data_IF_612934901865
#
_entry.id   IF_612934901865
#
_cell.length_a   1.000
_cell.length_b   1.000
_cell.length_c   1.000
_cell.angle_alpha   90.00
_cell.angle_beta   90.00
_cell.angle_gamma   90.00
#
_symmetry.space_group_name_H-M   'P 1'
#
loop_
_entity.id
_entity.type
_entity.pdbx_description
1 polymer ?
#
# COMPACT_ATOMS: atom_id res chain seq x y z
N UNK A 1 -11.18 -47.24 -26.16
CA UNK A 1 -11.94 -46.81 -24.61
C UNK A 1 -10.40 -46.59 -24.10
N UNK A 2 -9.89 -45.41 -24.22
CA UNK A 2 -8.62 -44.88 -23.62
C UNK A 2 -8.64 -43.04 -23.24
N UNK A 3 -9.55 -42.53 -24.11
CA UNK A 3 -9.66 -41.23 -23.54
C UNK A 3 -10.54 -41.06 -22.94
N UNK A 4 -11.94 -41.60 -22.03
CA UNK A 4 -12.32 -41.09 -21.10
C UNK A 4 -11.28 -41.38 -19.51
N UNK A 5 -10.42 -42.00 -19.66
CA UNK A 5 -9.39 -41.82 -18.21
C UNK A 5 -8.47 -40.29 -18.06
N UNK A 6 -8.44 -40.09 -19.44
CA UNK A 6 -7.11 -38.85 -19.60
C UNK A 6 -8.25 -37.28 -19.34
N UNK A 7 -9.53 -37.32 -19.52
CA UNK A 7 -10.45 -36.38 -19.32
C UNK A 7 -10.77 -36.26 -18.02
N UNK A 8 -11.30 -37.18 -17.06
CA UNK A 8 -10.92 -37.73 -15.66
C UNK A 8 -9.73 -36.71 -15.22
N UNK A 9 -9.13 -37.78 -15.85
CA UNK A 9 -7.56 -36.80 -14.31
C UNK A 9 -7.17 -35.47 -14.99
N UNK A 10 -7.33 -35.04 -16.05
CA UNK A 10 -7.45 -33.67 -16.41
C UNK A 10 -8.52 -32.71 -15.62
N UNK A 11 -9.71 -33.32 -15.27
CA UNK A 11 -10.66 -32.73 -14.48
C UNK A 11 -10.42 -32.59 -13.07
N UNK A 12 -10.25 -33.78 -12.47
CA UNK A 12 -9.58 -33.91 -11.32
C UNK A 12 -8.45 -32.82 -11.02
N UNK A 13 -7.54 -32.47 -11.99
CA UNK A 13 -6.16 -31.95 -11.50
C UNK A 13 -6.79 -30.30 -11.36
N UNK A 14 -8.00 -29.77 -12.32
CA UNK A 14 -8.25 -28.59 -12.83
C UNK A 14 -9.14 -28.31 -11.56
N UNK A 15 -9.85 -29.07 -10.87
CA UNK A 15 -11.07 -28.59 -9.73
C UNK A 15 -9.77 -29.17 -9.01
N UNK A 16 -8.51 -29.42 -8.32
CA UNK A 16 -7.80 -29.41 -7.54
C UNK A 16 -6.94 -28.14 -7.13
N UNK A 17 -6.82 -27.42 -8.59
CA UNK A 17 -6.33 -26.86 -8.90
C UNK A 17 -6.93 -25.10 -8.63
N UNK A 18 -8.67 -25.12 -8.68
CA UNK A 18 -9.38 -24.11 -8.32
C UNK A 18 -9.69 -23.92 -6.87
N UNK A 19 -9.18 -25.13 -6.21
CA UNK A 19 -9.96 -25.11 -4.47
C UNK A 19 -8.50 -24.67 -3.94
N UNK A 20 -7.64 -24.47 -4.16
CA UNK A 20 -6.21 -24.42 -3.82
C UNK A 20 -5.37 -23.22 -4.36
N UNK A 21 -6.20 -22.09 -4.66
CA UNK A 21 -6.06 -21.16 -5.40
C UNK A 21 -6.05 -20.08 -4.21
N UNK A 22 -4.48 -20.25 -3.27
CA UNK A 22 -4.61 -19.17 -2.06
C UNK A 22 -5.85 -17.93 -2.55
N UNK A 23 -6.56 -17.41 -1.53
CA UNK A 23 -7.38 -16.51 -1.52
C UNK A 23 -6.55 -14.99 -1.25
N UNK A 24 -5.48 -14.52 -2.53
CA UNK A 24 -4.79 -13.31 -2.02
C UNK A 24 -5.60 -12.08 -1.50
N UNK A 25 -5.43 -12.17 -0.15
CA UNK A 25 -6.02 -10.76 0.51
C UNK A 25 -4.82 -9.58 0.29
N UNK A 26 -5.19 -9.06 0.02
CA UNK A 26 -4.68 -7.45 -0.13
C UNK A 26 -5.25 -6.41 0.60
N UNK A 27 -4.08 -5.84 1.24
CA UNK A 27 -4.50 -4.56 2.15
C UNK A 27 -4.23 -3.93 1.45
N UNK A 28 -4.99 -2.46 1.78
CA UNK A 28 -5.01 -1.23 1.40
C UNK A 28 -5.13 -0.25 2.07
N UNK A 29 -4.02 0.44 1.46
CA UNK A 29 -3.75 2.09 2.31
C UNK A 29 -4.05 3.43 1.31
N UNK A 30 -5.07 4.07 1.91
CA UNK A 30 -5.37 5.48 1.00
C UNK A 30 -4.83 6.49 1.84
N UNK A 31 -4.07 7.32 1.11
CA UNK A 31 -3.68 8.64 2.05
C UNK A 31 -3.97 9.66 0.82
N UNK A 32 -4.51 10.42 2.13
CA UNK A 32 -5.54 11.48 1.57
C UNK A 32 -4.21 13.03 1.05
N UNK A 33 -3.94 12.89 0.18
CA UNK A 33 -2.99 13.84 -0.23
C UNK A 33 -3.56 15.76 -0.19
N UNK A 34 -2.91 16.47 1.02
CA UNK A 34 -3.50 17.44 1.36
C UNK A 34 -2.36 18.59 2.02
N UNK A 35 -1.25 18.76 1.53
CA UNK A 35 -0.42 20.01 1.97
C UNK A 35 -0.62 21.11 1.25
N UNK A 36 -0.34 22.11 1.77
CA UNK A 36 0.05 23.18 1.32
C UNK A 36 0.77 23.57 -0.37
N UNK A 37 1.76 22.51 0.06
CA UNK A 37 2.70 22.81 -1.10
C UNK A 37 4.35 21.83 -0.47
N UNK A 38 4.55 21.28 -1.44
CA UNK A 38 5.57 19.99 -1.58
C UNK A 38 5.69 18.60 -2.15
N UNK A 39 6.53 17.85 -2.21
CA UNK A 39 6.54 16.74 -2.23
C UNK A 39 6.89 16.00 -1.66
N UNK A 40 6.08 14.97 -1.25
CA UNK A 40 6.45 13.69 -0.49
C UNK A 40 6.53 12.60 -1.02
N UNK A 41 6.89 11.89 0.17
CA UNK A 41 7.14 10.06 -0.42
C UNK A 41 6.17 9.01 0.50
N UNK A 42 5.12 8.24 0.09
CA UNK A 42 5.11 7.69 1.12
C UNK A 42 4.94 5.59 0.71
N UNK A 43 5.44 5.29 1.88
CA UNK A 43 5.78 3.71 1.55
C UNK A 43 5.09 3.04 2.39
N UNK A 44 4.93 1.54 2.32
CA UNK A 44 5.12 0.62 3.33
C UNK A 44 5.79 -0.07 3.64
N UNK A 45 5.87 -0.53 5.20
CA UNK A 45 7.27 -1.16 5.52
C UNK A 45 6.87 -2.78 5.75
N UNK A 46 7.18 -3.42 6.36
CA UNK A 46 6.71 -4.72 6.56
C UNK A 46 7.46 -5.28 8.78
N UNK A 47 7.11 -6.00 9.24
CA UNK A 47 7.56 -5.77 10.51
C UNK A 47 9.11 -5.72 10.97
N UNK A 48 9.98 -6.43 9.69
CA UNK A 48 11.40 -6.02 9.76
C UNK A 48 11.86 -4.96 9.23
N UNK A 49 10.74 -3.56 8.71
CA UNK A 49 11.28 -2.69 8.26
C UNK A 49 11.72 -2.35 7.33
N UNK A 50 11.54 -3.42 6.20
CA UNK A 50 11.57 -3.44 4.39
C UNK A 50 10.32 -2.92 4.17
N UNK A 51 10.86 -2.36 2.83
CA UNK A 51 9.70 -1.44 2.09
C UNK A 51 9.49 -2.66 1.38
N UNK A 52 7.76 -2.80 1.30
CA UNK A 52 7.50 -4.26 0.56
C UNK A 52 6.17 -2.99 -0.59
N UNK A 53 5.86 -2.27 -0.09
CA UNK A 53 4.98 -1.19 -1.19
C UNK A 53 5.50 0.43 -1.32
N UNK A 54 4.16 0.67 -1.70
CA UNK A 54 4.46 2.67 -2.22
C UNK A 54 5.74 2.97 -3.20
N UNK A 55 5.98 4.36 -2.71
CA UNK A 55 7.16 5.10 -3.37
C UNK A 55 8.49 4.57 -3.04
N UNK A 56 9.44 4.54 -4.39
CA UNK A 56 10.27 4.43 -4.57
C UNK A 56 11.55 5.05 -3.55
N UNK A 57 12.45 4.55 -3.75
CA UNK A 57 13.76 5.58 -3.01
C UNK A 57 14.36 6.78 -3.69
N UNK A 58 13.43 7.94 -2.68
CA UNK A 58 14.13 8.90 -3.66
C UNK A 58 13.11 9.81 -4.78
N UNK A 59 11.98 8.42 -4.20
CA UNK A 59 10.79 8.77 -5.24
C UNK A 59 9.87 10.02 -4.94
N UNK A 60 9.73 11.50 -5.07
CA UNK A 60 8.75 11.99 -4.55
C UNK A 60 7.91 12.86 -5.59
N UNK A 61 7.13 12.68 -5.14
CA UNK A 61 5.75 13.51 -5.97
C UNK A 61 4.85 14.33 -5.58
N UNK A 62 4.35 15.35 -6.46
CA UNK A 62 3.17 16.12 -5.61
C UNK A 62 1.96 15.83 -4.54
N UNK A 63 1.91 16.22 -3.26
CA UNK A 63 1.04 15.88 -2.29
C UNK A 63 0.58 16.92 -1.74
N UNK A 64 0.62 17.82 -2.16
CA UNK A 64 -0.43 18.77 -2.37
C UNK A 64 -2.30 18.59 -3.29
N UNK A 65 -2.38 18.10 -3.81
CA UNK A 65 -3.57 17.39 -4.55
C UNK A 65 -3.84 17.52 -6.28
N UNK A 66 -2.33 18.45 -6.72
CA UNK A 66 -2.29 19.49 -7.92
C UNK A 66 -2.56 18.13 -8.96
N UNK A 67 -2.40 17.19 -8.84
CA UNK A 67 -2.04 16.41 -9.89
C UNK A 67 -2.97 15.08 -10.33
N UNK A 68 -4.42 16.41 -10.20
CA UNK A 68 -5.73 15.70 -10.07
C UNK A 68 -6.29 14.68 -8.96
N UNK A 69 -4.91 14.11 -8.16
CA UNK A 69 -5.29 12.90 -7.19
C UNK A 69 -4.81 13.53 -6.05
N UNK A 70 -6.22 13.08 -5.54
CA UNK A 70 -6.70 13.80 -3.75
C UNK A 70 -5.91 12.58 -3.02
N UNK A 71 -5.59 11.28 -3.59
CA UNK A 71 -5.68 10.35 -2.82
C UNK A 71 -4.51 9.49 -3.88
N UNK A 72 -3.39 9.06 -2.63
CA UNK A 72 -2.67 7.98 -2.91
C UNK A 72 -3.12 6.51 -2.57
N UNK A 73 -3.89 5.62 -3.54
CA UNK A 73 -3.63 4.19 -3.26
C UNK A 73 -2.52 3.30 -3.19
N UNK A 74 -2.39 2.53 -2.60
CA UNK A 74 -1.55 1.58 -2.26
C UNK A 74 -1.61 0.25 -2.02
N UNK A 75 -1.81 -0.52 -2.68
CA UNK A 75 -1.90 -2.40 -2.67
C UNK A 75 -0.73 -3.16 -2.05
N UNK A 76 -1.12 -4.22 -1.43
CA UNK A 76 0.06 -5.28 -1.33
C UNK A 76 -0.37 -6.17 -0.14
N UNK A 77 0.46 -7.41 -0.08
CA UNK A 77 -0.41 -8.53 0.24
C UNK A 77 -0.54 -8.56 2.10
N UNK A 78 -1.69 -9.33 2.36
CA UNK A 78 -2.25 -9.24 3.69
C UNK A 78 -0.80 -9.68 4.47
N UNK A 79 -0.76 -8.56 5.59
CA UNK A 79 0.55 -8.93 6.59
C UNK A 79 0.54 -7.24 7.59
N UNK A 80 1.03 -7.89 8.58
CA UNK A 80 1.10 -7.01 9.60
C UNK A 80 2.29 -5.97 9.01
N UNK A 81 1.70 -4.68 8.99
CA UNK A 81 2.56 -3.20 8.29
C UNK A 81 2.54 -1.90 9.34
N UNK A 82 3.44 -1.58 8.19
CA UNK A 82 3.94 0.22 9.00
C UNK A 82 3.73 1.19 7.45
N UNK A 83 2.85 2.08 7.69
CA UNK A 83 2.95 3.34 6.98
C UNK A 83 4.07 4.47 7.43
N UNK A 84 4.72 4.44 6.42
CA UNK A 84 5.82 5.71 6.20
C UNK A 84 5.56 6.81 5.39
N UNK A 85 5.51 7.91 6.00
CA UNK A 85 5.41 9.20 5.34
C UNK A 85 6.64 10.15 5.23
N UNK A 86 7.47 10.38 4.23
CA UNK A 86 8.64 11.50 4.14
C UNK A 86 8.10 12.73 3.42
N UNK A 87 8.47 13.77 3.73
CA UNK A 87 8.01 15.22 3.14
C UNK A 87 9.52 15.71 2.80
N UNK A 88 9.79 16.01 1.29
CA UNK A 88 11.11 17.04 0.53
C UNK A 88 11.11 17.79 1.09
N UNK A 89 12.56 18.72 1.53
CA UNK A 89 12.89 19.15 1.70
C UNK A 89 12.69 19.64 3.40
N UNK A 90 11.83 18.77 4.20
CA UNK A 90 11.37 18.36 5.75
C UNK A 90 12.35 18.53 6.24
N UNK A 91 13.04 19.51 7.22
CA UNK A 91 13.78 19.90 8.53
C UNK A 91 12.90 18.84 9.18
N UNK A 92 12.37 17.66 9.64
CA UNK A 92 11.70 17.11 9.88
C UNK A 92 12.04 16.02 9.84
N UNK A 93 12.07 14.60 10.47
CA UNK A 93 11.88 13.61 10.44
C UNK A 93 10.71 12.93 9.81
N UNK A 94 10.67 11.59 8.92
CA UNK A 94 9.79 10.35 8.20
C UNK A 94 8.97 10.24 9.84
N UNK A 95 7.69 10.33 9.13
CA UNK A 95 6.72 9.57 9.96
C UNK A 95 5.98 8.48 9.64
N UNK A 96 6.40 7.45 11.02
CA UNK A 96 5.55 5.84 10.63
C UNK A 96 4.55 5.82 11.94
N UNK A 97 3.83 5.15 11.26
CA UNK A 97 2.39 4.95 11.75
C UNK A 97 2.42 3.53 11.53
N UNK A 98 1.55 2.81 12.48
CA UNK A 98 1.51 1.01 12.73
C UNK A 98 1.63 0.59 14.08
N UNK A 99 1.98 -1.07 14.35
CA UNK A 99 1.78 -1.60 13.13
C UNK A 99 0.45 -1.92 13.11
N UNK A 100 -0.43 -2.07 11.78
CA UNK A 100 -1.37 -2.24 11.43
C UNK A 100 -1.82 -4.04 10.85
N UNK A 101 -2.99 -4.30 10.70
CA UNK A 101 -3.45 -5.60 10.20
C UNK A 101 -4.74 -5.55 9.70
N UNK A 102 -5.09 -4.65 9.14
CA UNK A 102 -6.20 -4.27 8.34
C UNK A 102 -5.83 -2.89 7.54
N UNK A 103 -6.73 -2.84 6.12
CA UNK A 103 -6.53 -1.78 5.31
C UNK A 103 -7.21 -0.39 6.27
N UNK A 104 -6.45 0.78 6.11
CA UNK A 104 -6.19 1.93 7.09
C UNK A 104 -5.93 3.19 6.12
N UNK A 105 -6.86 4.33 6.72
CA UNK A 105 -6.93 5.45 5.67
C UNK A 105 -6.13 6.74 6.20
N UNK A 106 -5.04 7.50 5.87
CA UNK A 106 -4.31 8.88 6.43
C UNK A 106 -4.42 9.91 5.65
N UNK A 107 -4.41 11.01 6.12
CA UNK A 107 -3.87 12.57 5.99
C UNK A 107 -2.72 12.99 5.85
N UNK A 108 -2.07 13.03 4.90
CA UNK A 108 -0.56 13.80 4.95
C UNK A 108 -1.31 15.86 5.15
N UNK A 109 -0.95 16.06 5.55
CA UNK A 109 -1.02 17.95 5.63
C UNK A 109 -0.18 18.74 6.27
N UNK A 110 -0.30 20.17 6.30
CA UNK A 110 0.48 21.25 6.34
C UNK A 110 1.08 21.55 5.34
N UNK A 111 2.68 22.05 5.54
CA UNK A 111 3.60 22.47 4.78
C UNK A 111 5.30 21.34 4.85
N UNK A 112 5.97 21.77 3.94
CA UNK A 112 7.54 20.73 3.96
C UNK A 112 8.23 21.41 5.48
N UNK A 113 7.98 22.50 5.98
CA UNK A 113 8.40 22.54 7.55
C UNK A 113 7.57 22.18 8.39
N UNK A 114 6.74 21.73 8.37
CA UNK A 114 5.54 21.36 9.17
C UNK A 114 4.32 20.46 8.88
N UNK A 115 4.88 19.15 8.47
CA UNK A 115 3.81 18.46 7.84
C UNK A 115 3.06 17.40 9.12
N UNK A 116 1.93 16.78 9.12
CA UNK A 116 1.65 16.53 9.56
C UNK A 116 0.82 14.93 8.94
N UNK A 117 1.53 13.63 9.46
CA UNK A 117 0.71 12.32 9.09
C UNK A 117 -0.49 11.62 10.14
N UNK A 118 -1.71 12.05 10.21
CA UNK A 118 -2.52 11.17 10.43
C UNK A 118 -3.38 10.58 10.23
N UNK A 119 -4.14 9.27 10.84
CA UNK A 119 -4.83 8.72 10.99
C UNK A 119 -6.06 8.65 10.54
N UNK A 120 -6.84 8.63 9.89
CA UNK A 120 -8.51 8.91 9.48
C UNK A 120 -9.26 7.89 8.95
N UNK A 121 -10.34 7.96 9.26
CA UNK A 121 -11.69 7.06 9.06
C UNK A 121 -11.80 7.50 7.24
N UNK A 122 -11.91 5.38 6.69
CA UNK A 122 -12.35 5.54 5.28
C UNK A 122 -13.71 5.79 5.34
#
# INVERSE_FOLDING_TARGET
MKFQSFYLLSAIFTFFYMTFVPVIEAYQVSVKLDMAAGACRIWIEDVNHYRIAGDGKGSYHACDGSDNNQFEVIDFNDQEYFVVAKVNLSGRDEKVRGSFNSGSCFRIHGNSASFYFDQTTC
#
